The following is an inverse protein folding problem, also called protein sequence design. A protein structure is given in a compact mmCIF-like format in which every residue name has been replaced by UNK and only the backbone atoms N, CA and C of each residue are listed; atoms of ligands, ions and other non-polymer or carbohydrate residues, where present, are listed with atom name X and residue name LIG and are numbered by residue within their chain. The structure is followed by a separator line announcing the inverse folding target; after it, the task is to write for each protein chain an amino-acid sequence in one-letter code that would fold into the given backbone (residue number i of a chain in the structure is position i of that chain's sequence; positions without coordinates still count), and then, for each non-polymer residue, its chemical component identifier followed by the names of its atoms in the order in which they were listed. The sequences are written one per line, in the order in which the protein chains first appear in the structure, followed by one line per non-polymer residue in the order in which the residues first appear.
data_IF_788059482791
#
_entry.id   IF_788059482791
#
_cell.length_a   1.000
_cell.length_b   1.000
_cell.length_c   1.000
_cell.angle_alpha   90.00
_cell.angle_beta   90.00
_cell.angle_gamma   90.00
#
_symmetry.space_group_name_H-M   'P 1'
#
loop_
_entity.id
_entity.type
_entity.pdbx_description
1 polymer ?
#
# COMPACT_ATOMS: atom_id res chain seq x y z
N UNK A 1 19.20 29.84 5.49
CA UNK A 1 17.55 29.72 5.78
C UNK A 1 17.00 28.05 5.54
N UNK A 2 16.26 27.58 6.37
CA UNK A 2 16.03 26.67 6.89
C UNK A 2 14.90 25.97 5.26
N UNK A 3 15.36 24.94 4.69
CA UNK A 3 14.69 24.26 4.26
C UNK A 3 13.35 23.68 4.98
N UNK A 4 12.39 23.65 5.09
CA UNK A 4 11.78 22.93 5.74
C UNK A 4 11.98 21.57 5.99
N UNK A 5 11.71 20.98 7.20
CA UNK A 5 12.04 19.60 7.41
C UNK A 5 11.01 18.43 6.99
N UNK A 6 11.16 18.19 5.84
CA UNK A 6 10.22 17.50 5.66
C UNK A 6 10.26 15.83 6.03
N UNK A 7 8.92 15.55 6.63
CA UNK A 7 8.47 14.54 7.34
C UNK A 7 8.51 13.13 6.30
N UNK A 8 9.77 12.38 7.20
CA UNK A 8 9.44 10.75 6.64
C UNK A 8 8.27 9.97 6.80
N UNK A 9 8.78 8.86 6.36
CA UNK A 9 7.94 7.75 6.24
C UNK A 9 7.99 7.56 7.87
N UNK A 10 8.64 7.46 8.80
CA UNK A 10 9.29 7.28 10.07
C UNK A 10 8.54 8.23 10.88
N UNK A 11 8.56 9.31 10.53
CA UNK A 11 8.01 10.72 11.35
C UNK A 11 6.66 10.57 11.72
N UNK A 12 5.64 9.74 10.91
CA UNK A 12 4.50 9.78 10.40
C UNK A 12 4.20 8.56 10.73
N UNK A 13 4.79 7.74 11.29
CA UNK A 13 4.65 6.09 11.26
C UNK A 13 3.86 5.87 12.46
N UNK A 14 3.69 6.65 13.78
CA UNK A 14 3.37 6.39 14.93
C UNK A 14 1.68 6.88 14.72
N UNK A 15 1.66 8.14 13.94
CA UNK A 15 0.10 8.48 14.00
C UNK A 15 -0.58 7.51 12.76
N UNK A 16 0.08 7.15 11.92
CA UNK A 16 -0.52 6.34 10.80
C UNK A 16 -1.04 5.16 11.78
N UNK A 17 -0.22 4.36 12.60
CA UNK A 17 -0.41 3.47 13.14
C UNK A 17 -1.96 3.42 14.46
N UNK A 18 -1.88 4.80 14.78
CA UNK A 18 -2.78 5.16 15.76
C UNK A 18 -4.08 4.80 14.98
N UNK A 19 -4.14 5.46 13.87
CA UNK A 19 -5.40 5.78 12.90
C UNK A 19 -5.78 3.94 12.01
N UNK A 20 -4.67 3.23 12.45
CA UNK A 20 -4.67 1.80 11.45
C UNK A 20 -4.70 0.19 12.90
N UNK A 21 -5.33 1.11 13.73
CA UNK A 21 -5.97 0.44 15.07
C UNK A 21 -7.45 -0.08 14.66
N UNK A 22 -7.39 -1.31 13.91
CA UNK A 22 -8.81 -1.70 13.39
C UNK A 22 -9.06 -3.46 14.04
N UNK A 23 -9.96 -4.17 13.57
CA UNK A 23 -10.27 -5.47 13.90
C UNK A 23 -9.51 -5.97 12.55
N UNK A 24 -9.26 -7.44 12.77
CA UNK A 24 -8.17 -8.09 12.22
C UNK A 24 -7.15 -6.95 11.48
N UNK A 25 -6.37 -6.34 11.67
CA UNK A 25 -5.39 -5.63 11.74
C UNK A 25 -4.14 -6.51 10.76
N UNK A 26 -3.47 -7.79 11.26
CA UNK A 26 -3.01 -8.57 10.70
C UNK A 26 -3.36 -8.80 9.05
N UNK A 27 -4.57 -9.71 8.92
CA UNK A 27 -5.26 -10.05 7.66
C UNK A 27 -5.22 -8.29 6.75
N UNK A 28 -6.44 -7.57 7.62
CA UNK A 28 -5.47 -6.19 6.57
C UNK A 28 -4.88 -6.19 6.51
N UNK A 29 -3.54 -5.68 6.91
CA UNK A 29 -2.24 -5.27 6.58
C UNK A 29 -1.70 -6.44 5.29
N UNK A 30 -2.01 -7.66 5.45
CA UNK A 30 -1.84 -8.78 4.42
C UNK A 30 -2.11 -8.22 3.26
N UNK A 31 -3.18 -7.71 3.17
CA UNK A 31 -4.42 -7.14 1.87
C UNK A 31 -3.68 -6.06 1.26
N UNK A 32 -3.28 -5.17 2.40
CA UNK A 32 -3.08 -4.00 2.03
C UNK A 32 -1.53 -3.71 1.69
N UNK A 33 -0.62 -4.52 1.95
CA UNK A 33 0.77 -4.84 1.89
C UNK A 33 0.99 -5.47 -0.25
N UNK A 34 -0.29 -6.69 -0.30
CA UNK A 34 -0.54 -6.99 -1.46
C UNK A 34 -1.02 -5.92 -2.32
N UNK A 35 -1.69 -4.68 -2.15
CA UNK A 35 -2.10 -3.79 -2.46
C UNK A 35 -1.07 -2.40 -3.24
N UNK A 36 -0.46 -2.39 -1.91
CA UNK A 36 0.89 -1.73 -2.18
C UNK A 36 1.65 -2.20 -3.79
N UNK A 37 2.03 -3.36 -3.14
CA UNK A 37 2.87 -4.32 -4.07
C UNK A 37 2.18 -4.34 -5.57
N UNK A 38 0.92 -4.37 -6.14
CA UNK A 38 0.50 -4.28 -7.30
C UNK A 38 0.54 -3.07 -7.69
N UNK A 39 0.35 -1.85 -7.13
CA UNK A 39 0.36 -0.50 -7.38
C UNK A 39 1.85 -0.21 -7.99
N UNK A 40 3.18 -0.62 -6.93
CA UNK A 40 4.03 -0.54 -7.28
C UNK A 40 4.76 -1.04 -8.60
N UNK A 41 4.52 -1.79 -8.76
CA UNK A 41 4.48 -2.74 -10.21
C UNK A 41 4.11 -2.40 -11.48
N UNK A 42 2.73 -1.20 -11.23
CA UNK A 42 1.95 -1.12 -12.53
C UNK A 42 2.73 -0.61 -13.64
N UNK A 43 3.95 0.03 -13.81
CA UNK A 43 4.13 0.86 -14.66
C UNK A 43 5.35 -0.22 -15.10
N UNK A 44 5.97 -1.28 -14.92
CA UNK A 44 6.99 -2.35 -15.64
C UNK A 44 7.27 -3.47 -15.01
N UNK A 45 7.19 -3.56 -13.35
CA UNK A 45 8.36 -4.57 -12.77
C UNK A 45 8.55 -3.68 -11.52
N UNK A 46 8.93 -4.25 -9.90
CA UNK A 46 9.24 -4.16 -9.02
C UNK A 46 10.87 -4.43 -9.30
N UNK A 47 11.81 -3.83 -9.05
CA UNK A 47 13.24 -4.17 -9.30
C UNK A 47 13.71 -4.32 -8.00
N UNK A 48 14.95 -4.75 -7.36
CA UNK A 48 15.40 -5.40 -6.13
C UNK A 48 15.63 -3.95 -5.36
N UNK A 49 15.97 -2.44 -5.62
CA UNK A 49 16.12 -1.80 -4.82
C UNK A 49 14.46 -1.09 -4.48
N UNK A 50 13.93 -1.20 -5.35
CA UNK A 50 12.08 -0.84 -5.23
C UNK A 50 11.75 -2.22 -3.79
N UNK A 51 12.07 -3.55 -4.44
CA UNK A 51 11.45 -4.26 -3.64
C UNK A 51 11.96 -4.35 -1.72
N UNK A 52 13.14 -3.54 -1.71
CA UNK A 52 14.29 -3.45 -0.15
C UNK A 52 13.55 -2.50 0.29
N UNK A 53 12.82 -1.57 -0.45
CA UNK A 53 12.03 0.25 0.10
C UNK A 53 10.71 -0.42 0.44
N UNK A 54 10.30 -1.47 -0.13
CA UNK A 54 8.66 -2.25 0.01
C UNK A 54 8.98 -2.80 1.43
N UNK A 55 9.71 -3.31 1.74
CA UNK A 55 10.30 -4.25 2.97
C UNK A 55 10.49 -3.56 3.92
N UNK A 56 11.41 -1.98 3.87
CA UNK A 56 11.40 -1.19 4.83
C UNK A 56 10.12 -0.59 5.41
N UNK A 57 8.91 -0.32 3.92
CA UNK A 57 7.71 0.64 4.66
C UNK A 57 6.71 -0.87 5.22
N UNK A 58 6.75 -1.67 4.88
CA UNK A 58 6.02 -2.50 5.46
C UNK A 58 6.15 -3.47 6.98
N UNK A 59 7.79 -2.94 7.15
CA UNK A 59 8.10 -3.15 8.55
C UNK A 59 7.94 -1.54 9.29
N UNK A 60 8.29 -0.86 8.89
CA UNK A 60 7.82 0.55 9.26
C UNK A 60 6.20 0.53 9.94
N UNK A 61 5.49 0.12 9.12
CA UNK A 61 4.08 -0.02 9.40
C UNK A 61 3.13 -0.64 10.19
N UNK A 62 4.04 -1.59 9.96
CA UNK A 62 3.22 -3.55 10.67
C UNK A 62 3.85 -3.20 11.95
N UNK A 63 5.46 -2.31 12.34
CA UNK A 63 5.36 -3.13 13.84
C UNK A 63 6.09 -3.94 14.63
N UNK A 64 6.35 -5.15 13.68
CA UNK A 64 6.70 -6.35 13.98
C UNK A 64 5.19 -7.45 14.14
N UNK A 65 3.82 -6.46 13.43
CA UNK A 65 2.95 -7.60 13.03
C UNK A 65 3.62 -8.66 12.38
N UNK A 66 4.49 -8.18 11.22
CA UNK A 66 4.66 -8.84 10.26
C UNK A 66 6.56 -8.45 10.80
N UNK A 67 6.79 -10.07 10.79
CA UNK A 67 8.28 -10.01 10.90
C UNK A 67 9.00 -9.96 9.26
N UNK A 68 10.29 -9.73 9.49
CA UNK A 68 10.98 -9.19 8.05
C UNK A 68 10.96 -10.37 6.71
N UNK A 69 11.52 -11.55 7.67
CA UNK A 69 11.15 -12.94 6.10
C UNK A 69 9.71 -13.11 5.90
N UNK A 70 8.63 -12.91 6.71
CA UNK A 70 7.58 -13.01 6.11
C UNK A 70 6.84 -11.68 5.43
N UNK A 71 7.25 -10.62 5.40
CA UNK A 71 7.16 -9.53 4.40
C UNK A 71 7.93 -10.26 3.01
N UNK A 72 9.20 -10.77 3.29
CA UNK A 72 9.35 -10.81 1.77
C UNK A 72 8.97 -11.75 1.43
N UNK A 73 8.82 -12.97 2.17
CA UNK A 73 7.75 -14.58 1.49
C UNK A 73 6.63 -13.76 1.10
N UNK A 74 6.12 -12.63 1.80
CA UNK A 74 4.45 -12.09 1.06
C UNK A 74 4.69 -11.26 0.12
N UNK A 75 5.57 -10.25 -0.25
CA UNK A 75 6.00 -9.96 -1.26
C UNK A 75 6.48 -10.94 -2.43
N UNK A 76 7.23 -11.75 -2.51
CA UNK A 76 7.10 -13.13 -3.28
C UNK A 76 5.70 -13.96 -3.48
N UNK A 77 5.13 -13.94 -2.73
CA UNK A 77 3.89 -14.56 -2.93
C UNK A 77 2.94 -13.29 -3.58
N UNK A 78 3.12 -12.01 -3.81
CA UNK A 78 2.29 -11.12 -4.09
C UNK A 78 2.82 -10.82 -5.94
N UNK A 79 4.14 -11.39 -5.85
CA UNK A 79 4.95 -11.36 -7.40
C UNK A 79 4.37 -12.38 -8.28
N UNK A 80 4.18 -13.71 -7.92
CA UNK A 80 3.54 -14.72 -8.09
C UNK A 80 2.58 -14.67 -8.69
N UNK A 81 1.43 -14.17 -7.63
CA UNK A 81 -0.03 -13.93 -7.68
C UNK A 81 -0.25 -13.01 -9.06
N UNK A 82 0.73 -11.94 -9.23
CA UNK A 82 0.58 -11.12 -10.30
C UNK A 82 1.08 -11.66 -11.54
N UNK A 83 1.92 -12.20 -11.45
CA UNK A 83 2.28 -13.06 -12.68
C UNK A 83 1.58 -14.13 -13.08
N UNK A 84 0.69 -14.75 -12.43
CA UNK A 84 -0.48 -16.31 -12.65
C UNK A 84 -1.51 -15.50 -13.31
N UNK A 85 -1.82 -14.08 -12.50
CA UNK A 85 -3.39 -13.98 -12.75
C UNK A 85 -3.90 -12.38 -13.45
N UNK A 86 -2.31 -11.60 -13.83
CA UNK A 86 -2.39 -10.31 -14.12
C UNK A 86 -2.93 -9.39 -13.34
N UNK A 87 -2.28 -8.36 -13.29
CA UNK A 87 -2.52 -6.82 -12.46
C UNK A 87 -3.74 -6.83 -12.50
N UNK A 88 -4.62 -6.83 -13.42
CA UNK A 88 -6.03 -6.47 -13.19
C UNK A 88 -6.75 -7.03 -12.05
N UNK A 89 -6.53 -8.68 -13.00
CA UNK A 89 -7.09 -9.59 -12.50
C UNK A 89 -6.94 -9.70 -10.60
N UNK A 90 -5.95 -9.49 -10.20
CA UNK A 90 -5.84 -9.81 -8.89
C UNK A 90 -5.69 -8.26 -7.96
N UNK A 91 -5.81 -7.07 -8.64
CA UNK A 91 -6.38 -5.80 -7.85
C UNK A 91 -7.88 -5.69 -7.89
N UNK A 92 -8.44 -7.17 -8.27
CA UNK A 92 -10.01 -6.52 -8.12
C UNK A 92 -10.45 -7.52 -7.45
N UNK A 93 -9.57 -9.15 -6.87
CA UNK A 93 -9.40 -10.08 -5.74
C UNK A 93 -9.04 -9.10 -4.44
N UNK A 94 -7.96 -8.44 -4.62
CA UNK A 94 -7.63 -7.75 -3.22
C UNK A 94 -8.43 -6.29 -2.73
N UNK A 95 -9.15 -6.39 -3.80
CA UNK A 95 -10.37 -5.01 -3.32
C UNK A 95 -11.00 -5.69 -3.07
N UNK A 96 -11.66 -6.75 -3.34
CA UNK A 96 -12.51 -7.78 -2.73
C UNK A 96 -12.35 -8.09 -1.52
N UNK A 97 -11.50 -8.90 -0.99
CA UNK A 97 -10.91 -8.78 0.23
C UNK A 97 -10.81 -7.88 0.84
N UNK A 98 -10.54 -6.58 0.66
CA UNK A 98 -10.11 -5.27 1.48
C UNK A 98 -12.02 -4.94 1.81
N UNK A 99 -12.88 -4.92 1.30
CA UNK A 99 -14.52 -5.28 1.08
C UNK A 99 -14.42 -5.91 2.43
N UNK A 100 -14.48 -7.77 2.17
CA UNK A 100 -14.84 -8.43 3.13
C UNK A 100 -14.24 -8.45 4.40
N UNK A 101 -12.90 -7.40 4.93
CA UNK A 101 -12.72 -6.90 5.67
C UNK A 101 -13.36 -6.35 6.77
N UNK A 102 -14.02 -5.68 5.83
CA UNK A 102 -15.08 -3.94 6.34
C UNK A 102 -14.31 -3.15 6.61
N UNK A 103 -13.00 -2.83 6.40
CA UNK A 103 -11.89 -1.37 6.57
C UNK A 103 -10.80 -1.37 5.22
N UNK A 104 -11.72 -1.48 4.14
CA UNK A 104 -11.35 -0.85 2.74
C UNK A 104 -10.83 0.49 2.75
N UNK A 105 -11.42 1.37 3.11
CA UNK A 105 -10.60 2.54 3.53
C UNK A 105 -9.13 3.01 4.64
N UNK A 106 -8.99 2.00 5.33
CA UNK A 106 -7.82 2.02 6.10
C UNK A 106 -6.71 1.45 5.11
N UNK A 107 -7.20 0.07 4.54
CA UNK A 107 -6.68 -0.87 3.91
C UNK A 107 -5.87 -0.37 2.45
N UNK A 108 -7.01 0.58 1.97
CA UNK A 108 -6.27 1.22 0.59
C UNK A 108 -5.71 2.70 0.85
N UNK A 109 -5.39 3.55 2.42
CA UNK A 109 -4.56 4.12 2.83
C UNK A 109 -2.93 3.29 2.95
N UNK A 110 -3.01 2.24 3.88
CA UNK A 110 -1.64 1.55 3.77
C UNK A 110 -1.59 1.26 2.26
N UNK A 111 -2.15 0.68 1.48
CA UNK A 111 -1.64 0.46 0.49
C UNK A 111 -1.02 1.79 -0.62
N UNK A 112 -1.61 2.66 -0.55
CA UNK A 112 -1.22 4.06 -1.29
C UNK A 112 0.38 4.05 -0.44
N UNK A 113 0.59 4.11 0.78
CA UNK A 113 1.47 4.68 1.41
C UNK A 113 2.79 3.92 1.11
N UNK A 114 2.73 2.15 1.27
CA UNK A 114 3.43 1.43 0.76
C UNK A 114 4.09 1.55 -0.54
N UNK A 115 2.97 1.73 -1.42
CA UNK A 115 3.54 2.23 -3.44
C UNK A 115 4.07 3.27 -3.44
N UNK A 116 3.99 4.49 -2.42
CA UNK A 116 4.69 5.55 -2.93
C UNK A 116 6.18 5.47 -1.87
N UNK A 117 6.16 4.23 -1.33
CA UNK A 117 7.81 4.05 -0.49
C UNK A 117 8.91 4.38 -1.67
N UNK A 118 8.49 3.38 -2.95
CA UNK A 118 9.62 3.22 -3.79
C UNK A 118 10.10 4.21 -4.81
N UNK A 119 8.89 5.03 -5.82
CA UNK A 119 8.95 6.12 -6.14
C UNK A 119 7.57 6.67 -6.54
N UNK A 120 6.93 8.24 -6.28
CA UNK A 120 5.89 9.00 -5.86
C UNK A 120 5.19 8.62 -7.03
N UNK A 121 3.73 8.26 -6.25
CA UNK A 121 2.56 7.76 -7.64
C UNK A 121 2.57 8.36 -8.94
N UNK A 122 2.59 7.48 -10.19
CA UNK A 122 2.40 7.60 -10.98
C UNK A 122 1.10 7.68 -11.57
N UNK A 123 0.73 7.97 -12.76
CA UNK A 123 -0.53 7.85 -13.35
C UNK A 123 -1.28 6.72 -13.53
N UNK A 124 0.07 5.31 -13.72
CA UNK A 124 -0.38 3.85 -14.20
C UNK A 124 -0.61 3.49 -12.41
N UNK A 125 0.47 3.64 -11.25
CA UNK A 125 -0.32 3.34 -9.69
C UNK A 125 -1.77 4.05 -9.23
N UNK A 126 -1.48 5.28 -9.82
CA UNK A 126 -3.13 6.35 -9.31
C UNK A 126 -4.42 5.60 -9.89
N UNK A 127 -4.08 4.99 -11.12
CA UNK A 127 -5.32 4.13 -12.04
C UNK A 127 -5.31 2.69 -10.92
N UNK A 128 -4.44 1.95 -10.81
CA UNK A 128 -4.63 0.84 -9.99
C UNK A 128 -5.11 1.09 -8.81
N UNK A 129 -4.90 1.67 -7.92
CA UNK A 129 -5.25 2.19 -6.70
C UNK A 129 -6.66 2.26 -6.97
N UNK A 130 -7.05 3.11 -7.84
CA UNK A 130 -8.15 3.37 -8.14
C UNK A 130 -9.65 2.51 -8.45
N UNK A 131 -8.80 1.47 -9.27
CA UNK A 131 -9.10 0.01 -9.61
C UNK A 131 -9.56 -0.54 -8.46
N UNK A 132 -8.54 -0.85 -7.42
CA UNK A 132 -8.69 -1.54 -6.36
C UNK A 132 -9.72 -1.21 -5.23
N UNK A 133 -9.97 0.40 -5.12
CA UNK A 133 -10.56 0.81 -4.57
C UNK A 133 -12.03 0.60 -5.06
N UNK A 134 -11.87 0.98 -6.53
CA UNK A 134 -13.92 0.77 -6.76
C UNK A 134 -14.09 -0.77 -6.76
N UNK A 135 -13.13 -1.62 -6.70
CA UNK A 135 -13.27 -3.02 -6.55
C UNK A 135 -13.95 -3.20 -4.65
N UNK A 136 -13.36 -2.47 -3.74
CA UNK A 136 -13.31 -2.47 -2.45
C UNK A 136 -14.45 -1.89 -2.20
N UNK A 137 -15.23 -0.94 -3.19
CA UNK A 137 -16.82 -0.24 -3.13
C UNK A 137 -16.15 1.34 -2.21
N UNK A 138 -15.70 1.59 -2.85
CA UNK A 138 -14.97 3.20 -2.17
C UNK A 138 -15.17 3.62 -3.58
N UNK A 139 -15.93 4.62 -3.22
CA UNK A 139 -16.47 6.06 -3.92
C UNK A 139 -15.27 6.50 -4.30
N UNK A 140 -14.64 6.90 -5.90
CA UNK A 140 -14.14 8.03 -6.37
C UNK A 140 -13.63 8.38 -5.95
N UNK A 141 -14.15 10.25 -5.12
CA UNK A 141 -13.91 11.00 -4.36
C UNK A 141 -13.17 10.51 -2.83
N UNK A 142 -13.41 9.35 -2.46
CA UNK A 142 -12.76 9.37 -1.37
C UNK A 142 -11.35 8.17 -1.48
N UNK A 143 -11.63 7.47 -2.72
CA UNK A 143 -9.86 7.10 -3.04
C UNK A 143 -9.17 8.51 -3.43
N UNK A 144 -9.62 9.10 -4.07
CA UNK A 144 -8.84 10.63 -4.42
C UNK A 144 -8.26 11.49 -3.11
N UNK A 145 -9.41 11.43 -2.51
CA UNK A 145 -8.84 11.98 -0.90
C UNK A 145 -7.67 11.35 0.19
N UNK A 146 -7.74 9.69 -0.04
CA UNK A 146 -6.96 8.94 0.54
C UNK A 146 -5.58 8.93 -0.15
N UNK A 147 -5.64 8.56 -1.27
CA UNK A 147 -4.14 9.01 -2.38
C UNK A 147 -3.74 10.62 -2.14
N UNK A 148 -4.62 11.19 -2.15
CA UNK A 148 -3.73 12.59 -1.54
C UNK A 148 -3.14 12.87 -0.43
N UNK A 149 -3.40 12.18 0.68
CA UNK A 149 -3.46 12.08 1.97
C UNK A 149 -2.45 11.47 1.70
N UNK A 150 -1.73 10.29 1.61
CA UNK A 150 -0.55 9.51 1.61
C UNK A 150 0.11 10.31 0.54
N UNK A 151 0.01 10.72 -0.09
CA UNK A 151 0.91 12.11 -0.92
C UNK A 151 1.26 12.90 0.19
N UNK A 152 0.68 13.77 1.06
CA UNK A 152 1.10 14.45 1.99
C UNK A 152 1.87 13.96 2.99
N UNK A 153 2.00 12.74 3.31
CA UNK A 153 2.65 12.45 4.25
C UNK A 153 3.94 11.65 3.92
N UNK A 154 3.89 11.32 3.04
CA UNK A 154 5.15 10.62 2.34
C UNK A 154 6.34 11.50 1.79
N UNK A 155 5.72 12.74 1.79
CA UNK A 155 6.45 13.79 1.07
C UNK A 155 7.47 13.50 -0.51
N UNK A 156 6.65 14.72 -0.92
CA UNK A 156 7.47 15.22 -2.65
C UNK A 156 8.74 16.03 -2.70
#
# INVERSE_FOLDING_TARGET
MSKGKKLSLEEHADKIREELKVPRQDELFKVAIEAGYLTARADGGVDDTELEVLVKAVELLSQGLVLEWETESLLDECKKLADDEGLDGRAAKVGSALKELGQAEAGLFVAALVARATKGVEKSEAELLKAIGKSAGIGNDKIRDIVKRATSLTGE
#
